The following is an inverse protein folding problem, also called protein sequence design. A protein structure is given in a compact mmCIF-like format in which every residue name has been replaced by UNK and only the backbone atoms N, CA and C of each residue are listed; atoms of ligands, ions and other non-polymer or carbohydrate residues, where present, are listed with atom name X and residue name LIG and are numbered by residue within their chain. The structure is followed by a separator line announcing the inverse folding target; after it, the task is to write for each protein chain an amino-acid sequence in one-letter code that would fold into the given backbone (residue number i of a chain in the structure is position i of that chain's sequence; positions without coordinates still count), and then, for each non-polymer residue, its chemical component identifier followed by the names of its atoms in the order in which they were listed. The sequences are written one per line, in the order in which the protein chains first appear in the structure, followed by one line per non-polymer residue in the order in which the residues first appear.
data_IF_264506688054
#
_entry.id   IF_264506688054
#
_cell.length_a   1.000
_cell.length_b   1.000
_cell.length_c   1.000
_cell.angle_alpha   90.00
_cell.angle_beta   90.00
_cell.angle_gamma   90.00
#
_symmetry.space_group_name_H-M   'P 1'
#
loop_
_entity.id
_entity.type
_entity.pdbx_description
1 polymer ?
#
# COMPACT_ATOMS: atom_id res chain seq x y z
N UNK A 1 13.40 -9.21 -24.49
CA UNK A 1 13.57 -9.03 -22.92
C UNK A 1 12.29 -8.62 -22.30
N UNK A 2 11.18 -7.74 -23.00
CA UNK A 2 10.16 -7.02 -22.85
C UNK A 2 8.99 -8.33 -21.59
N UNK A 3 9.23 -9.57 -21.92
CA UNK A 3 8.10 -10.63 -21.65
C UNK A 3 8.26 -10.52 -19.52
N UNK A 4 9.99 -10.64 -19.54
CA UNK A 4 9.82 -10.80 -18.01
C UNK A 4 9.38 -9.64 -16.91
N UNK A 5 9.12 -8.29 -17.38
CA UNK A 5 8.78 -7.15 -17.14
C UNK A 5 7.19 -7.79 -16.45
N UNK A 6 6.47 -8.04 -17.27
CA UNK A 6 4.87 -8.05 -16.97
C UNK A 6 4.37 -9.42 -15.31
N UNK A 7 5.89 -10.31 -15.72
CA UNK A 7 6.05 -11.61 -14.94
C UNK A 7 6.33 -11.47 -13.30
N UNK A 8 7.23 -10.15 -13.59
CA UNK A 8 7.62 -9.93 -12.05
C UNK A 8 7.03 -9.09 -11.25
N UNK A 9 5.92 -8.33 -12.39
CA UNK A 9 5.07 -7.67 -12.20
C UNK A 9 3.88 -8.40 -10.99
N UNK A 10 3.12 -8.90 -12.02
CA UNK A 10 2.57 -9.91 -11.42
C UNK A 10 2.52 -10.65 -10.19
N UNK A 11 4.13 -11.10 -10.24
CA UNK A 11 4.55 -12.09 -8.76
C UNK A 11 4.45 -10.79 -7.91
N UNK A 12 4.97 -10.17 -7.62
CA UNK A 12 5.70 -8.89 -6.99
C UNK A 12 3.77 -8.01 -6.09
N UNK A 13 2.85 -8.10 -7.45
CA UNK A 13 1.13 -7.76 -7.10
C UNK A 13 1.18 -8.96 -5.96
N UNK A 14 1.63 -10.28 -6.29
CA UNK A 14 0.82 -11.67 -5.51
C UNK A 14 1.48 -11.62 -3.81
N UNK A 15 3.02 -11.46 -4.39
CA UNK A 15 3.49 -11.10 -2.73
C UNK A 15 2.98 -10.24 -2.28
N UNK A 16 2.34 -8.51 -2.74
CA UNK A 16 1.63 -7.62 -1.97
C UNK A 16 0.39 -7.85 -1.12
N UNK A 17 -0.03 -8.39 -2.43
CA UNK A 17 -2.02 -9.37 -1.54
C UNK A 17 -1.32 -10.52 -0.61
N UNK A 18 -0.44 -10.94 -0.62
CA UNK A 18 0.14 -12.32 0.66
C UNK A 18 0.19 -11.43 2.07
N UNK A 19 0.94 -10.04 1.75
CA UNK A 19 1.21 -9.73 2.70
C UNK A 19 0.56 -9.00 3.55
N UNK A 20 -0.74 -8.52 2.59
CA UNK A 20 -1.92 -7.65 3.58
C UNK A 20 -3.11 -8.91 4.08
N UNK A 21 -2.69 -10.29 3.39
CA UNK A 21 -3.34 -11.43 3.84
C UNK A 21 -2.88 -12.22 5.04
N UNK A 22 -1.93 -11.58 5.41
CA UNK A 22 -0.52 -12.38 6.40
C UNK A 22 -0.66 -13.83 6.56
N UNK A 23 -0.33 -14.02 4.95
CA UNK A 23 0.10 -15.21 4.57
C UNK A 23 1.73 -15.46 4.23
N UNK A 24 2.00 -16.72 4.76
CA UNK A 24 3.52 -16.42 4.36
C UNK A 24 4.08 -16.29 2.91
N UNK A 25 5.13 -15.94 2.81
CA UNK A 25 5.64 -15.81 1.61
C UNK A 25 6.95 -17.06 1.18
N UNK A 26 6.53 -17.79 0.16
CA UNK A 26 6.94 -18.98 -0.59
C UNK A 26 8.68 -18.56 0.50
N UNK A 27 9.17 -20.01 0.77
CA UNK A 27 10.78 -19.95 1.28
C UNK A 27 11.77 -20.04 -0.04
N UNK A 28 11.12 -20.77 -1.54
CA UNK A 28 11.67 -20.57 -2.58
C UNK A 28 11.08 -19.42 -3.66
N UNK A 29 11.20 -18.09 -3.23
CA UNK A 29 10.67 -16.91 -4.47
C UNK A 29 10.51 -17.48 -5.71
N UNK A 30 11.95 -18.06 -6.03
CA UNK A 30 12.35 -17.94 -7.80
C UNK A 30 11.26 -19.36 -8.49
N UNK A 31 11.60 -20.02 -7.89
CA UNK A 31 10.55 -21.40 -8.31
C UNK A 31 9.31 -21.25 -7.54
N UNK A 32 8.61 -20.50 -7.14
CA UNK A 32 7.24 -19.92 -6.54
C UNK A 32 7.36 -19.08 -8.06
N UNK A 33 8.02 -18.32 -8.52
CA UNK A 33 7.71 -16.95 -9.36
C UNK A 33 7.09 -17.64 -11.14
N UNK A 34 7.17 -19.17 -11.28
CA UNK A 34 6.63 -19.97 -12.67
C UNK A 34 5.16 -19.26 -12.29
N UNK A 35 4.39 -19.53 -13.46
CA UNK A 35 2.85 -19.52 -13.79
C UNK A 35 1.92 -20.31 -13.30
N UNK A 36 2.64 -21.98 -12.96
CA UNK A 36 1.99 -22.82 -11.73
C UNK A 36 1.68 -22.33 -10.69
N UNK A 37 3.20 -22.08 -10.06
CA UNK A 37 3.18 -21.96 -8.65
C UNK A 37 2.59 -20.20 -8.47
N UNK A 38 2.76 -19.38 -8.86
CA UNK A 38 1.63 -17.96 -8.99
C UNK A 38 0.68 -17.84 -9.33
N UNK A 39 -0.10 -18.89 -9.97
CA UNK A 39 -1.86 -19.09 -9.94
C UNK A 39 -1.97 -19.97 -8.71
N UNK A 40 -0.81 -20.89 -8.31
CA UNK A 40 -1.33 -21.23 -6.63
C UNK A 40 -1.68 -20.27 -5.55
N UNK A 41 -0.59 -19.79 -5.42
CA UNK A 41 -0.60 -18.37 -4.42
C UNK A 41 -1.56 -17.69 -4.55
N UNK A 42 -1.82 -17.14 -5.45
CA UNK A 42 -3.17 -16.36 -6.49
C UNK A 42 -4.23 -16.85 -5.64
N UNK A 43 -4.73 -18.58 -5.74
CA UNK A 43 -5.44 -19.13 -4.98
C UNK A 43 -5.87 -18.91 -3.84
N UNK A 44 -4.47 -19.35 -3.35
CA UNK A 44 -4.09 -19.15 -1.62
C UNK A 44 -4.99 -17.60 -1.19
N UNK A 45 -4.73 -17.13 -1.76
CA UNK A 45 -4.79 -15.19 -1.62
C UNK A 45 -6.62 -15.26 -1.91
N UNK A 46 -7.07 -15.30 -3.23
CA UNK A 46 -8.33 -15.87 -3.23
C UNK A 46 -9.50 -16.07 -2.03
N UNK A 47 -9.02 -16.99 -1.72
CA UNK A 47 -9.99 -18.06 -0.94
C UNK A 47 -9.43 -17.39 0.93
N UNK A 48 -8.35 -16.62 0.94
CA UNK A 48 -8.47 -15.49 2.20
C UNK A 48 -9.18 -14.84 2.21
N UNK A 49 -9.76 -14.10 0.94
CA UNK A 49 -10.56 -12.78 0.90
C UNK A 49 -11.90 -13.26 0.47
N UNK A 50 -12.24 -14.13 0.16
CA UNK A 50 -13.22 -14.82 0.44
C UNK A 50 -14.21 -14.75 -1.00
N UNK A 51 -13.57 -14.28 -2.15
CA UNK A 51 -13.56 -13.28 -4.06
C UNK A 51 -13.68 -15.22 -4.37
N UNK A 52 -15.11 -15.27 -4.96
CA UNK A 52 -16.22 -16.10 -5.57
C UNK A 52 -14.98 -15.88 -7.29
N UNK A 53 -14.16 -17.44 -6.96
CA UNK A 53 -13.31 -18.18 -8.37
C UNK A 53 -14.31 -17.87 -9.48
N UNK A 54 -14.01 -16.69 -10.63
CA UNK A 54 -13.95 -17.41 -11.56
C UNK A 54 -13.81 -19.05 -11.94
N UNK A 55 -14.76 -19.87 -12.60
CA UNK A 55 -14.74 -21.14 -12.81
C UNK A 55 -13.80 -21.61 -13.04
N UNK A 56 -13.15 -22.43 -12.25
CA UNK A 56 -11.82 -22.93 -12.27
C UNK A 56 -11.20 -24.28 -13.46
N UNK A 57 -11.77 -23.77 -14.42
CA UNK A 57 -11.88 -24.59 -15.62
C UNK A 57 -10.44 -24.36 -16.46
N UNK A 58 -10.07 -23.29 -16.69
CA UNK A 58 -9.17 -22.94 -17.31
C UNK A 58 -7.86 -23.13 -16.74
N UNK A 59 -6.58 -23.81 -17.68
CA UNK A 59 -5.53 -24.19 -17.30
C UNK A 59 -4.95 -22.19 -17.61
N UNK A 60 -4.38 -22.69 -16.56
CA UNK A 60 -3.35 -21.30 -15.60
C UNK A 60 -3.11 -20.87 -17.21
N UNK A 61 -2.76 -19.44 -17.48
CA UNK A 61 -2.79 -18.47 -18.42
C UNK A 61 -2.15 -17.37 -18.15
N UNK A 62 -1.12 -16.69 -18.47
CA UNK A 62 -0.83 -14.91 -18.14
C UNK A 62 -1.98 -14.18 -17.73
N UNK A 63 -3.03 -14.40 -18.69
CA UNK A 63 -3.52 -13.51 -18.67
C UNK A 63 -4.49 -13.54 -18.21
N UNK A 64 -5.34 -14.35 -17.75
CA UNK A 64 -6.18 -14.83 -16.44
C UNK A 64 -5.53 -14.70 -15.06
N UNK A 65 -4.38 -14.97 -15.14
CA UNK A 65 -3.65 -14.53 -13.84
C UNK A 65 -3.91 -13.29 -13.36
N UNK A 66 -3.32 -12.62 -14.49
CA UNK A 66 -3.14 -10.99 -14.65
C UNK A 66 -4.76 -10.55 -14.35
N UNK A 67 -5.70 -10.62 -14.67
CA UNK A 67 -7.25 -10.71 -14.54
C UNK A 67 -7.77 -10.82 -13.27
N UNK A 68 -7.34 -11.80 -12.47
CA UNK A 68 -7.59 -12.53 -11.57
C UNK A 68 -6.53 -11.54 -10.51
N UNK A 69 -5.29 -11.23 -10.73
CA UNK A 69 -4.71 -10.31 -9.52
C UNK A 69 -5.11 -8.82 -9.69
N UNK A 70 -5.72 -7.95 -11.00
CA UNK A 70 -6.27 -6.66 -10.98
C UNK A 70 -7.47 -6.96 -10.16
N UNK A 71 -8.54 -7.99 -10.51
CA UNK A 71 -9.52 -7.77 -9.48
C UNK A 71 -9.72 -7.72 -8.40
N UNK A 72 -8.18 -8.72 -7.86
CA UNK A 72 -8.10 -8.48 -6.42
C UNK A 72 -7.82 -7.43 -5.92
N UNK A 73 -6.85 -7.03 -6.77
CA UNK A 73 -5.95 -5.32 -6.35
C UNK A 73 -7.18 -3.82 -6.16
N UNK A 74 -8.56 -4.24 -7.07
CA UNK A 74 -9.61 -3.42 -7.01
C UNK A 74 -10.43 -4.00 -6.33
N UNK A 75 -10.79 -4.91 -5.91
CA UNK A 75 -11.53 -5.37 -4.55
C UNK A 75 -11.04 -5.12 -2.85
N UNK A 76 -9.50 -5.08 -3.39
CA UNK A 76 -8.93 -4.59 -2.07
C UNK A 76 -8.81 -2.66 -2.06
N UNK A 77 -8.70 -2.04 -2.73
CA UNK A 77 -8.47 -0.46 -2.94
C UNK A 77 -10.23 -0.39 -2.37
N UNK A 78 -11.00 -0.44 -2.16
CA UNK A 78 -12.39 -0.18 -2.00
C UNK A 78 -12.12 0.04 -0.10
N UNK A 79 -11.13 -0.28 0.62
CA UNK A 79 -10.86 -0.22 1.77
C UNK A 79 -10.84 1.55 1.73
N UNK A 80 -11.04 2.32 2.87
CA UNK A 80 -10.68 3.54 2.95
C UNK A 80 -9.44 3.43 3.17
N UNK A 81 -8.56 4.67 2.59
CA UNK A 81 -7.00 4.77 2.86
C UNK A 81 -7.25 5.35 4.37
N UNK A 82 -5.99 4.55 5.21
CA UNK A 82 -5.59 4.96 6.55
C UNK A 82 -5.38 6.49 6.57
N UNK A 83 -6.06 7.21 7.52
CA UNK A 83 -6.57 8.33 7.53
C UNK A 83 -5.51 9.74 7.67
N UNK A 84 -4.31 8.80 7.83
CA UNK A 84 -2.65 9.25 8.59
C UNK A 84 -2.25 9.38 7.72
N UNK A 85 -2.54 9.94 6.38
CA UNK A 85 -1.25 10.21 5.43
C UNK A 85 0.41 10.53 5.64
N UNK A 86 1.10 9.86 6.87
CA UNK A 86 2.51 9.94 6.93
C UNK A 86 2.97 10.77 5.19
N UNK A 87 3.93 11.71 5.01
CA UNK A 87 4.19 12.46 4.22
C UNK A 87 5.61 11.64 3.36
N UNK A 88 5.85 10.82 3.22
CA UNK A 88 7.31 9.90 3.24
C UNK A 88 7.17 9.25 1.64
N UNK A 89 7.13 9.44 0.73
CA UNK A 89 6.70 8.63 -0.37
C UNK A 89 7.99 7.88 -0.66
N UNK A 90 8.39 6.95 -1.26
CA UNK A 90 9.72 6.45 -1.70
C UNK A 90 10.32 7.16 -2.59
N UNK A 91 9.37 8.25 -3.11
CA UNK A 91 9.73 8.94 -4.08
C UNK A 91 10.69 10.37 -3.73
N UNK A 92 9.77 10.87 -2.68
CA UNK A 92 10.66 11.88 -2.02
C UNK A 92 12.05 11.58 -0.60
N UNK A 93 12.39 9.98 -0.62
CA UNK A 93 13.77 9.79 -0.20
C UNK A 93 14.48 9.05 -1.03
N UNK A 94 14.03 9.07 -2.18
CA UNK A 94 14.87 9.15 -3.82
C UNK A 94 15.68 10.06 -3.72
N UNK A 95 14.92 11.26 -4.06
CA UNK A 95 15.42 13.00 -3.93
C UNK A 95 16.65 13.20 -2.96
N UNK A 96 16.72 12.66 -2.12
CA UNK A 96 17.70 12.78 -0.91
C UNK A 96 18.79 12.06 -1.46
N UNK A 97 19.11 10.73 -2.09
CA UNK A 97 20.00 9.87 -2.42
C UNK A 97 20.63 10.07 -3.43
N UNK A 98 22.25 10.78 -3.23
CA UNK A 98 22.92 10.99 -4.63
C UNK A 98 23.01 9.45 -5.66
N UNK A 99 22.72 9.64 -6.68
CA UNK A 99 22.80 8.72 -7.57
C UNK A 99 22.03 7.79 -7.19
N UNK A 100 20.41 7.46 -7.07
CA UNK A 100 20.10 6.06 -6.80
C UNK A 100 20.36 5.15 -8.07
N UNK A 101 20.39 5.57 -9.07
CA UNK A 101 20.64 4.59 -9.82
C UNK A 101 21.95 3.49 -9.71
N UNK A 102 22.40 3.72 -8.96
CA UNK A 102 23.98 2.71 -8.62
C UNK A 102 23.60 2.33 -7.15
N UNK A 103 22.42 1.58 -6.82
CA UNK A 103 22.59 0.99 -5.73
C UNK A 103 22.79 -0.45 -6.05
N UNK A 104 24.46 -0.57 -5.44
CA UNK A 104 24.42 -2.11 -5.38
C UNK A 104 23.73 -3.54 -4.66
N UNK A 105 23.74 -4.02 -5.06
CA UNK A 105 22.93 -5.51 -4.87
C UNK A 105 22.79 -6.23 -3.30
N UNK A 106 24.26 -5.85 -2.71
CA UNK A 106 24.30 -5.71 -1.06
C UNK A 106 23.82 -4.82 -0.76
N UNK A 107 23.65 -3.76 -0.64
CA UNK A 107 22.61 -2.73 -0.56
C UNK A 107 21.50 -3.06 0.08
N UNK A 108 20.83 -3.75 -1.21
CA UNK A 108 19.37 -4.00 -1.35
C UNK A 108 19.12 -5.41 0.12
N UNK A 109 20.58 -6.53 -0.49
CA UNK A 109 20.15 -7.51 0.51
C UNK A 109 20.69 -7.19 2.09
N UNK A 110 21.27 -6.02 2.25
CA UNK A 110 21.41 -5.87 3.93
C UNK A 110 19.55 -4.98 4.24
N UNK A 111 19.51 -4.35 3.04
CA UNK A 111 17.51 -3.66 4.14
C UNK A 111 16.58 -4.86 3.88
N UNK A 112 17.02 -5.77 2.99
CA UNK A 112 16.07 -6.85 3.37
C UNK A 112 16.06 -7.54 4.29
N UNK A 113 17.58 -7.57 4.88
CA UNK A 113 17.61 -8.86 6.41
C UNK A 113 17.56 -7.49 7.04
N UNK A 114 17.02 -6.35 7.65
CA UNK A 114 16.57 -5.66 8.35
C UNK A 114 15.45 -5.78 8.76
N UNK A 115 14.85 -6.06 7.52
CA UNK A 115 12.93 -6.35 7.83
C UNK A 115 12.65 -7.38 8.83
N UNK A 116 14.00 -7.88 8.99
CA UNK A 116 13.43 -9.29 10.19
C UNK A 116 13.10 -10.32 8.98
N UNK A 117 13.18 -10.51 8.30
CA UNK A 117 12.63 -11.73 7.15
C UNK A 117 13.48 -12.76 7.59
N UNK A 118 13.50 -13.35 9.07
CA UNK A 118 13.57 -14.71 9.93
C UNK A 118 13.47 -15.95 8.77
N UNK A 119 13.02 -15.84 7.17
CA UNK A 119 12.63 -17.01 6.27
C UNK A 119 14.33 -17.37 5.99
N UNK A 120 15.21 -18.34 6.77
CA UNK A 120 16.28 -18.79 6.18
C UNK A 120 16.40 -19.65 5.01
N UNK A 121 15.58 -19.44 4.24
CA UNK A 121 15.94 -19.35 2.38
C UNK A 121 15.69 -18.78 1.44
N UNK A 122 15.29 -17.64 1.89
CA UNK A 122 15.35 -16.70 0.63
C UNK A 122 16.86 -16.34 0.32
N UNK A 123 18.06 -15.91 1.12
CA UNK A 123 19.06 -15.82 1.01
C UNK A 123 20.29 -16.94 0.37
N UNK A 124 19.28 -18.18 0.05
CA UNK A 124 19.63 -19.49 -0.74
C UNK A 124 19.12 -19.05 -1.92
N UNK A 125 17.96 -18.83 -2.24
CA UNK A 125 17.19 -18.45 -3.87
C UNK A 125 18.04 -17.23 -4.31
N UNK A 126 19.00 -16.00 -3.24
CA UNK A 126 19.51 -15.29 -4.59
C UNK A 126 20.87 -15.78 -4.19
N UNK A 127 21.22 -16.47 -3.83
CA UNK A 127 22.92 -17.01 -4.49
C UNK A 127 22.45 -17.88 -5.53
N UNK A 128 21.52 -18.58 -5.34
CA UNK A 128 21.11 -19.52 -6.95
C UNK A 128 20.61 -18.20 -8.22
N UNK A 129 20.66 -17.58 -7.75
CA UNK A 129 19.64 -16.63 -9.01
C UNK A 129 20.60 -15.81 -9.96
N UNK A 130 20.07 -15.53 -10.83
CA UNK A 130 20.31 -14.78 -12.20
C UNK A 130 20.35 -12.91 -11.75
N UNK A 131 21.25 -12.42 -12.48
CA UNK A 131 20.78 -10.85 -11.86
C UNK A 131 19.64 -10.14 -12.27
N UNK A 132 19.04 -11.07 -13.07
CA UNK A 132 17.29 -10.47 -13.66
C UNK A 132 16.75 -11.34 -12.98
N UNK A 133 16.95 -12.24 -12.23
CA UNK A 133 16.04 -13.01 -11.18
C UNK A 133 16.06 -12.30 -9.60
N UNK A 134 17.12 -12.04 -9.37
CA UNK A 134 17.52 -11.12 -8.22
C UNK A 134 16.23 -9.98 -7.62
N UNK A 135 16.08 -9.14 -8.87
CA UNK A 135 15.53 -7.98 -8.81
C UNK A 135 13.77 -8.24 -8.71
N UNK A 136 13.70 -9.44 -9.37
CA UNK A 136 12.00 -10.02 -9.16
C UNK A 136 12.11 -10.49 -7.35
N UNK A 137 12.77 -11.36 -6.79
CA UNK A 137 13.36 -11.69 -5.73
C UNK A 137 13.16 -10.31 -4.30
N UNK A 138 14.22 -9.74 -4.73
CA UNK A 138 13.71 -7.65 -3.83
C UNK A 138 12.58 -7.53 -4.44
N UNK A 139 12.09 -7.40 -4.91
CA UNK A 139 10.46 -6.57 -5.43
C UNK A 139 9.41 -7.78 -4.58
N UNK A 140 9.75 -8.57 -4.85
CA UNK A 140 8.58 -9.82 -4.48
C UNK A 140 8.62 -9.21 -2.47
N UNK A 141 9.88 -9.37 -2.37
CA UNK A 141 10.22 -9.13 -1.25
C UNK A 141 9.39 -8.24 -0.18
N UNK A 142 9.83 -6.58 -0.76
CA UNK A 142 10.07 -5.57 -0.79
C UNK A 142 8.28 -5.14 -0.98
N UNK A 143 7.14 -5.78 -1.40
CA UNK A 143 6.04 -5.94 -2.19
C UNK A 143 5.14 -6.31 -0.99
N UNK A 144 5.73 -7.75 -0.61
CA UNK A 144 5.23 -8.32 0.94
C UNK A 144 4.98 -7.26 2.20
N UNK A 145 6.38 -7.38 2.42
CA UNK A 145 6.50 -6.29 3.47
C UNK A 145 5.44 -5.12 3.56
N UNK A 146 5.53 -4.07 2.33
CA UNK A 146 4.71 -3.61 2.15
C UNK A 146 3.10 -3.37 2.82
N UNK A 147 2.72 -4.59 2.06
CA UNK A 147 1.35 -5.05 2.27
C UNK A 147 1.61 -5.37 3.74
N UNK A 148 1.96 -6.09 4.08
CA UNK A 148 2.39 -6.50 5.87
C UNK A 148 2.04 -5.33 6.71
N UNK A 149 3.05 -3.86 6.20
CA UNK A 149 3.06 -3.21 7.34
C UNK A 149 1.57 -2.25 7.45
N UNK A 150 0.44 -2.74 6.41
CA UNK A 150 -1.00 -2.25 6.42
C UNK A 150 -1.11 -0.60 6.51
N UNK A 151 0.06 0.32 6.34
CA UNK A 151 -0.52 1.93 6.44
C UNK A 151 0.47 2.38 5.19
N UNK A 152 1.24 1.74 4.88
CA UNK A 152 2.07 1.93 3.42
C UNK A 152 0.90 1.31 2.10
N UNK A 153 0.87 2.07 1.78
CA UNK A 153 0.32 2.56 0.02
C UNK A 153 1.21 2.65 -0.96
N UNK A 154 1.25 1.37 -1.44
CA UNK A 154 2.12 0.83 -3.02
C UNK A 154 1.11 1.29 -4.18
N UNK A 155 1.41 2.65 -4.10
CA UNK A 155 0.57 2.86 -5.69
C UNK A 155 1.04 2.23 -6.65
N UNK A 156 2.58 1.63 -7.43
CA UNK A 156 3.27 1.33 -8.17
C UNK A 156 3.68 0.12 -7.68
N UNK A 157 4.14 -1.13 -8.34
CA UNK A 157 5.27 -1.72 -8.15
C UNK A 157 6.12 -1.65 -8.63
N UNK A 158 7.38 -1.10 -7.85
CA UNK A 158 9.03 -0.98 -8.03
C UNK A 158 9.14 -2.04 -9.11
N UNK A 159 10.10 -1.02 -10.28
CA UNK A 159 10.48 -1.84 -11.34
C UNK A 159 12.22 -1.31 -11.79
N UNK A 160 12.65 -0.57 -10.70
CA UNK A 160 13.91 -0.48 -11.02
C UNK A 160 14.35 -0.30 -9.93
N UNK A 161 15.53 -0.78 -9.53
CA UNK A 161 16.89 -0.76 -8.56
C UNK A 161 16.50 0.44 -7.15
N UNK A 162 16.79 1.68 -7.93
CA UNK A 162 15.99 3.03 -7.47
C UNK A 162 14.89 2.96 -6.51
N UNK A 163 13.77 2.24 -7.58
CA UNK A 163 12.30 2.28 -6.97
C UNK A 163 12.28 1.01 -5.66
N UNK A 164 12.79 0.11 -5.71
CA UNK A 164 12.85 -0.88 -4.73
C UNK A 164 13.62 -0.34 -3.56
N UNK A 165 14.82 -0.07 -3.37
CA UNK A 165 16.07 0.80 -2.34
C UNK A 165 14.87 1.87 -2.09
N UNK A 166 14.32 2.73 -2.50
CA UNK A 166 13.60 3.68 -2.15
C UNK A 166 12.31 2.95 -1.47
N UNK A 167 11.37 1.81 -1.80
CA UNK A 167 10.34 1.20 -0.56
C UNK A 167 11.42 0.51 -0.14
N UNK A 168 12.12 -0.13 0.45
CA UNK A 168 12.76 -1.21 1.40
C UNK A 168 13.53 0.01 2.36
N UNK A 169 13.87 1.44 2.02
CA UNK A 169 14.57 2.40 2.91
C UNK A 169 13.46 2.47 4.07
N UNK A 170 11.86 2.75 3.03
CA UNK A 170 10.26 3.71 3.59
C UNK A 170 10.19 2.46 4.80
N UNK A 171 10.57 0.96 4.17
CA UNK A 171 9.93 -0.01 4.98
C UNK A 171 11.06 -0.12 6.15
N UNK A 172 12.28 -0.22 5.94
CA UNK A 172 13.22 -0.03 7.23
C UNK A 172 12.92 1.20 8.49
N UNK A 173 12.71 2.38 7.86
CA UNK A 173 11.85 2.91 9.15
C UNK A 173 10.64 2.59 9.57
N UNK A 174 10.07 2.51 9.09
CA UNK A 174 8.42 1.69 9.65
C UNK A 174 8.65 0.44 10.58
N UNK A 175 9.23 0.09 10.21
CA UNK A 175 9.64 -1.40 11.04
C UNK A 175 10.54 -1.27 11.65
N UNK A 176 11.56 -0.02 12.24
CA UNK A 176 12.51 -0.50 13.02
C UNK A 176 12.31 0.01 13.86
N UNK A 177 12.92 -0.90 15.31
CA UNK A 177 12.82 -0.36 16.94
C UNK A 177 12.16 0.41 17.10
N UNK A 178 10.81 0.48 17.76
CA UNK A 178 10.23 1.77 17.80
C UNK A 178 10.92 2.76 18.54
N UNK A 179 11.29 3.72 18.31
CA UNK A 179 12.06 4.87 18.99
C UNK A 179 11.24 5.41 20.22
N UNK A 180 11.97 4.25 21.33
CA UNK A 180 11.04 4.32 22.57
C UNK A 180 10.89 6.06 22.83
N UNK A 181 10.21 7.13 22.53
CA UNK A 181 9.85 8.46 22.17
C UNK A 181 10.43 8.68 23.72
N UNK A 182 11.34 9.62 23.56
CA UNK A 182 12.43 9.72 25.41
C UNK A 182 11.08 10.30 26.03
N UNK A 183 11.17 9.63 27.24
CA UNK A 183 9.45 9.62 28.03
C UNK A 183 9.23 11.09 28.21
N UNK A 184 8.32 11.58 27.66
CA UNK A 184 7.59 12.93 27.87
C UNK A 184 8.13 13.01 29.63
N UNK A 185 9.01 14.36 30.09
CA UNK A 185 9.76 14.59 31.16
C UNK A 185 8.32 14.28 32.10
N UNK A 186 8.15 13.57 33.49
CA UNK A 186 6.82 13.30 33.81
C UNK A 186 5.88 15.11 34.08
N UNK A 187 4.96 15.00 33.70
CA UNK A 187 4.19 16.68 33.52
C UNK A 187 4.30 16.72 35.29
N UNK A 188 4.70 17.87 35.02
CA UNK A 188 4.41 18.22 37.31
C UNK A 188 3.06 17.86 37.39
N UNK A 189 2.94 17.58 38.23
CA UNK A 189 1.31 17.16 39.30
C UNK A 189 0.86 18.97 38.86
N UNK A 190 -0.44 18.50 38.88
CA UNK A 190 -1.28 20.09 38.41
C UNK A 190 -0.82 21.00 39.98
N UNK A 191 -0.84 21.90 39.60
CA UNK A 191 0.08 22.65 40.69
C UNK A 191 -1.24 23.00 41.86
N UNK A 192 -1.48 22.18 43.21
CA UNK A 192 -2.83 21.92 44.25
C UNK A 192 -2.41 23.65 43.84
N UNK A 193 -3.75 23.90 43.25
CA UNK A 193 -4.51 25.19 43.29
C UNK A 193 -4.98 25.30 44.83
N UNK A 194 -3.88 26.35 45.39
CA UNK A 194 -3.92 26.05 46.64
C UNK A 194 -5.49 26.43 47.13
N UNK A 195 -5.69 26.46 48.58
CA UNK A 195 -6.80 25.70 49.26
C UNK A 195 -7.21 27.48 49.15
N UNK A 196 -8.26 27.42 48.28
CA UNK A 196 -9.10 29.02 48.21
C UNK A 196 -9.83 29.70 49.41
N UNK A 197 -8.83 30.71 50.25
CA UNK A 197 -8.66 31.13 51.25
C UNK A 197 -9.80 31.51 51.66
N UNK A 198 -11.24 31.05 52.87
CA UNK A 198 -12.23 31.40 53.64
C UNK A 198 -12.19 32.43 53.45
N UNK A 199 -13.47 32.85 52.35
CA UNK A 199 -13.96 33.81 52.17
C UNK A 199 -13.84 34.96 50.64
N UNK A 200 -13.69 34.18 49.68
CA UNK A 200 -14.06 34.51 48.37
C UNK A 200 -15.07 33.74 47.97
N UNK A 201 -16.18 34.62 47.87
CA UNK A 201 -17.77 34.26 47.30
C UNK A 201 -17.39 33.77 45.81
N UNK A 202 -17.46 32.44 45.40
CA UNK A 202 -17.28 32.54 43.87
C UNK A 202 -19.16 33.14 43.36
N UNK A 203 -19.10 34.29 42.78
CA UNK A 203 -20.48 34.46 42.50
C UNK A 203 -21.44 32.90 41.49
N UNK A 204 -22.44 32.50 41.99
CA UNK A 204 -23.38 31.68 41.22
C UNK A 204 -22.80 31.11 39.93
N UNK A 205 -22.27 30.22 39.19
CA UNK A 205 -22.21 29.89 38.20
C UNK A 205 -23.68 29.11 38.12
N UNK A 206 -24.84 29.48 37.50
CA UNK A 206 -25.97 28.40 36.94
C UNK A 206 -25.83 27.35 37.27
N UNK A 207 -27.08 26.22 38.14
CA UNK A 207 -26.79 24.96 37.92
C UNK A 207 -26.57 24.07 36.46
N UNK A 208 -25.24 23.27 36.43
CA UNK A 208 -25.26 22.25 35.83
C UNK A 208 -26.44 21.71 35.00
N UNK A 209 -27.63 21.57 34.40
CA UNK A 209 -28.62 20.73 34.48
C UNK A 209 -27.95 19.73 33.76
N UNK A 210 -27.89 18.54 34.75
CA UNK A 210 -27.60 17.23 34.30
C UNK A 210 -28.79 16.55 33.25
N UNK A 211 -28.03 16.83 31.78
CA UNK A 211 -28.71 15.98 30.81
C UNK A 211 -28.75 14.44 31.10
N UNK A 212 -29.90 13.90 31.24
CA UNK A 212 -29.93 12.68 30.94
C UNK A 212 -29.42 11.47 30.15
N UNK A 213 -28.04 11.30 30.14
CA UNK A 213 -28.02 10.62 28.72
C UNK A 213 -29.00 9.32 28.58
N UNK A 214 -28.97 9.45 27.14
CA UNK A 214 -30.40 8.50 26.82
C UNK A 214 -29.78 7.04 26.93
N UNK A 215 -30.15 6.05 27.41
CA UNK A 215 -29.96 4.71 27.12
C UNK A 215 -29.25 4.29 25.73
N UNK A 216 -28.18 4.25 25.41
CA UNK A 216 -26.91 4.38 24.14
C UNK A 216 -27.73 2.56 23.68
N UNK A 217 -28.31 2.44 22.66
CA UNK A 217 -28.65 1.13 21.71
C UNK A 217 -27.12 1.25 20.98
N UNK A 218 -27.07 -0.19 21.06
CA UNK A 218 -25.82 -0.57 20.53
C UNK A 218 -25.10 -0.43 18.99
N UNK A 219 -26.07 1.30 18.39
CA UNK A 219 -25.92 0.75 17.15
C UNK A 219 -25.26 2.67 17.11
N UNK A 220 -24.46 3.05 17.58
CA UNK A 220 -23.77 4.86 17.76
C UNK A 220 -21.98 4.52 17.34
N UNK A 221 -22.41 3.60 15.89
CA UNK A 221 -20.63 3.62 15.27
C UNK A 221 -20.77 4.43 14.09
N UNK A 222 -21.63 5.46 14.02
CA UNK A 222 -21.81 5.94 12.64
C UNK A 222 -22.21 7.56 12.67
N UNK A 223 -21.90 8.46 13.80
CA UNK A 223 -22.63 9.57 14.27
C UNK A 223 -21.65 10.43 14.07
N UNK A 224 -20.61 10.72 13.36
CA UNK A 224 -19.58 11.56 13.27
C UNK A 224 -19.31 11.77 11.79
N UNK A 225 -20.22 10.81 10.65
CA UNK A 225 -20.73 11.80 9.32
C UNK A 225 -21.77 12.16 9.23
N UNK A 226 -22.69 12.24 9.95
CA UNK A 226 -23.39 13.56 10.04
C UNK A 226 -23.33 14.93 9.76
N UNK A 227 -22.10 15.54 10.50
CA UNK A 227 -21.63 16.30 10.56
C UNK A 227 -20.62 16.69 9.29
N UNK A 228 -20.65 16.14 8.15
CA UNK A 228 -19.75 15.71 6.99
C UNK A 228 -20.55 16.56 6.22
N UNK A 229 -22.02 16.43 6.03
CA UNK A 229 -23.05 16.50 5.16
C UNK A 229 -22.94 18.08 4.82
N UNK A 230 -22.52 19.34 5.45
CA UNK A 230 -22.53 20.56 5.47
C UNK A 230 -22.05 21.07 4.16
N UNK A 231 -21.11 20.46 3.60
CA UNK A 231 -20.07 21.37 2.59
C UNK A 231 -20.33 20.81 1.09
N UNK A 232 -21.73 20.97 0.43
CA UNK A 232 -21.08 20.95 -0.90
C UNK A 232 -22.80 21.28 -1.20
N UNK A 233 -23.13 22.83 -1.13
CA UNK A 233 -24.23 23.80 -1.83
C UNK A 233 -23.62 24.74 -2.79
N UNK A 234 -22.81 24.99 -3.52
CA UNK A 234 -23.29 26.40 -4.32
C UNK A 234 -23.83 25.87 -5.84
N UNK A 235 -24.35 26.17 -6.33
CA UNK A 235 -25.21 26.05 -7.66
C UNK A 235 -24.71 27.43 -8.16
N UNK A 236 -23.65 26.79 -9.21
CA UNK A 236 -23.19 27.77 -10.31
C UNK A 236 -23.71 27.15 -11.94
N UNK A 237 -25.01 27.45 -12.29
CA UNK A 237 -25.74 27.37 -13.78
C UNK A 237 -25.67 28.47 -13.96
N UNK A 238 -24.55 28.58 -15.66
CA UNK A 238 -24.31 29.61 -16.02
C UNK A 238 -23.88 28.91 -17.78
N UNK A 239 -24.85 28.37 -17.96
CA UNK A 239 -25.11 28.76 -19.71
C UNK A 239 -23.88 28.88 -20.38
N UNK A 240 -23.62 28.24 -21.51
CA UNK A 240 -23.34 28.81 -23.19
C UNK A 240 -23.25 27.47 -23.93
N UNK A 241 -23.81 27.37 -24.51
CA UNK A 241 -23.60 26.76 -25.81
C UNK A 241 -22.91 27.27 -27.09
N UNK A 242 -22.81 26.14 -28.09
CA UNK A 242 -22.10 27.06 -29.44
C UNK A 242 -20.89 26.18 -29.67
N UNK A 243 -20.14 25.24 -30.45
CA UNK A 243 -20.77 24.50 -31.28
C UNK A 243 -20.05 23.47 -32.09
N UNK A 244 -20.17 23.08 -32.75
CA UNK A 244 -19.97 21.36 -34.10
C UNK A 244 -18.25 21.94 -34.46
N UNK A 245 -17.64 21.43 -34.94
CA UNK A 245 -16.98 20.83 -35.80
C UNK A 245 -16.33 18.88 -36.08
N UNK A 246 -16.81 18.52 -36.60
CA UNK A 246 -16.40 17.30 -37.10
C UNK A 246 -15.40 17.52 -38.35
N UNK A 247 -13.80 16.89 -37.72
CA UNK A 247 -12.95 16.74 -39.49
C UNK A 247 -12.64 15.43 -39.36
N UNK A 248 -13.12 14.58 -39.85
CA UNK A 248 -12.28 13.44 -40.71
C UNK A 248 -10.68 13.84 -41.36
N UNK A 249 -9.71 13.19 -41.33
CA UNK A 249 -8.56 12.84 -41.89
C UNK A 249 -8.41 11.37 -41.84
N UNK A 250 -8.02 11.04 -43.34
CA UNK A 250 -7.90 9.41 -43.81
C UNK A 250 -6.61 10.04 -44.24
N UNK A 251 -5.35 8.56 -43.75
CA UNK A 251 -4.80 7.95 -44.46
C UNK A 251 -3.55 7.75 -43.70
N UNK A 252 -3.56 6.08 -44.34
CA UNK A 252 -3.31 5.67 -45.24
C UNK A 252 -1.59 5.60 -45.72
N UNK A 253 -1.28 4.29 -45.69
CA UNK A 253 0.48 4.40 -46.04
C UNK A 253 0.92 2.67 -45.71
N UNK A 254 0.73 1.89 -46.37
CA UNK A 254 0.66 0.38 -46.67
C UNK A 254 2.45 0.50 -47.32
N UNK A 255 2.75 -0.90 -46.69
CA UNK A 255 4.29 -0.66 -47.58
C UNK A 255 4.62 -2.18 -47.25
N UNK A 256 4.75 -2.70 -48.51
CA UNK A 256 4.92 -4.45 -48.43
C UNK A 256 6.66 -4.14 -48.90
N UNK A 257 7.33 -5.11 -48.63
CA UNK A 257 8.61 -5.36 -48.97
C UNK A 257 9.13 -6.69 -48.76
N UNK A 258 9.06 -7.60 -50.19
CA UNK A 258 9.45 -8.96 -49.90
C UNK A 258 10.87 -8.25 -51.07
N UNK A 259 12.04 -9.02 -49.97
CA UNK A 259 13.05 -9.66 -51.34
C UNK A 259 13.74 -10.91 -50.42
N UNK A 260 13.76 -11.82 -51.38
CA UNK A 260 14.81 -12.77 -51.72
C UNK A 260 15.82 -13.11 -50.95
#
# INVERSE_FOLDING_TARGET
MADNKAHYKCASSIALLEGRASLELPGDIISASTLGALDIRLRRVEAFYDVALPPACQAPAWDTLAYRVFRLIKAYRTFPPPATGGMFTPKHFLELVPNPNNVSSETLQTLCSDLGYRSYNWTKSLALANPSDELSVYCQICCYYAGKSKQLRVVAIPTTRADIYGLLAVLSVENGPAIKQPMSPPIPPPFALGKIPPGVTVVNAAPYRKKKTPKRSILSKFSWMRKLAFWRKSRSDDNSSISSSSSSSSSGSSSSSTIS
#
